data_IF_393252069922
#
_entry.id   IF_393252069922
#
_cell.length_a   1.000
_cell.length_b   1.000
_cell.length_c   1.000
_cell.angle_alpha   90.00
_cell.angle_beta   90.00
_cell.angle_gamma   90.00
#
_symmetry.space_group_name_H-M   'P 1'
#
loop_
_entity.id
_entity.type
_entity.pdbx_description
1 polymer ?
#
# COMPACT_ATOMS: atom_id res chain seq x y z
N UNK A 1 32.63 -28.42 71.55
CA UNK A 1 32.09 -29.25 69.99
C UNK A 1 30.81 -28.09 69.77
N UNK A 2 30.55 -27.08 69.77
CA UNK A 2 29.30 -26.45 69.69
C UNK A 2 29.39 -24.70 69.00
N UNK A 3 30.30 -24.90 67.79
CA UNK A 3 30.48 -23.90 67.10
C UNK A 3 30.08 -23.32 65.56
N UNK A 4 29.41 -24.72 64.96
CA UNK A 4 29.01 -24.95 63.26
C UNK A 4 27.86 -24.66 63.41
N UNK A 5 26.26 -24.99 64.40
CA UNK A 5 25.45 -24.49 64.03
C UNK A 5 24.99 -23.66 63.91
N UNK A 6 25.41 -22.42 64.33
CA UNK A 6 24.83 -20.62 64.11
C UNK A 6 25.32 -20.47 63.55
N UNK A 7 26.39 -20.73 62.46
CA UNK A 7 26.58 -19.75 61.06
C UNK A 7 25.79 -20.38 59.76
N UNK A 8 25.20 -21.65 59.65
CA UNK A 8 24.33 -21.86 58.85
C UNK A 8 22.98 -21.09 58.98
N UNK A 9 22.52 -20.94 60.10
CA UNK A 9 21.44 -20.88 60.42
C UNK A 9 21.24 -18.73 60.16
N UNK A 10 22.25 -18.25 60.39
CA UNK A 10 22.78 -17.10 60.33
C UNK A 10 22.64 -16.57 58.48
N UNK A 11 23.09 -17.33 57.65
CA UNK A 11 23.45 -17.35 56.28
C UNK A 11 21.95 -17.78 55.44
N UNK A 12 21.23 -18.62 55.94
CA UNK A 12 19.97 -19.19 55.51
C UNK A 12 18.72 -17.77 55.71
N UNK A 13 18.92 -17.20 57.10
CA UNK A 13 18.16 -16.02 57.18
C UNK A 13 18.41 -14.53 56.44
N UNK A 14 19.69 -14.65 56.63
CA UNK A 14 20.39 -13.35 54.88
C UNK A 14 19.96 -13.89 54.03
N UNK A 15 19.36 -15.14 53.59
CA UNK A 15 19.24 -15.14 51.62
C UNK A 15 17.76 -14.65 51.57
N UNK A 16 17.14 -15.39 52.91
CA UNK A 16 15.60 -15.18 53.12
C UNK A 16 14.92 -13.64 52.94
N UNK A 17 16.21 -12.50 54.03
CA UNK A 17 15.75 -11.53 54.11
C UNK A 17 16.20 -10.23 52.64
N UNK A 18 17.29 -10.96 51.79
CA UNK A 18 17.38 -10.56 50.41
C UNK A 18 16.12 -10.72 49.13
N UNK A 19 15.70 -11.95 49.48
CA UNK A 19 14.37 -12.11 48.59
C UNK A 19 13.04 -11.62 49.11
N UNK A 20 12.85 -10.47 49.91
CA UNK A 20 11.93 -9.66 50.57
C UNK A 20 11.80 -8.15 49.71
N UNK A 21 13.01 -7.87 49.16
CA UNK A 21 13.42 -7.00 48.47
C UNK A 21 13.63 -6.11 47.10
N UNK A 22 12.75 -7.39 46.38
CA UNK A 22 12.19 -7.13 45.08
C UNK A 22 11.02 -6.77 44.81
N UNK A 23 10.55 -5.78 45.03
CA UNK A 23 9.39 -4.91 44.75
C UNK A 23 8.49 -5.50 43.31
N UNK A 24 7.40 -5.59 43.25
CA UNK A 24 6.67 -6.42 42.41
C UNK A 24 6.89 -4.72 41.30
N UNK A 25 7.20 -3.81 41.19
CA UNK A 25 6.47 -3.27 40.56
C UNK A 25 7.61 -2.33 39.13
N UNK A 26 9.00 -3.40 39.30
CA UNK A 26 9.84 -3.09 38.48
C UNK A 26 9.89 -4.42 37.38
N UNK A 27 8.73 -4.76 37.72
CA UNK A 27 8.18 -6.13 36.69
C UNK A 27 6.94 -5.68 35.81
N UNK A 28 6.19 -4.54 36.06
CA UNK A 28 5.59 -4.26 35.09
C UNK A 28 5.62 -3.24 34.13
N UNK A 29 6.74 -2.25 34.31
CA UNK A 29 7.05 -1.82 33.37
C UNK A 29 7.97 -2.32 31.99
N UNK A 30 8.55 -3.50 32.38
CA UNK A 30 8.93 -4.60 31.14
C UNK A 30 8.06 -4.89 29.93
N UNK A 31 7.11 -5.15 30.56
CA UNK A 31 5.88 -6.37 29.81
C UNK A 31 5.24 -4.94 29.00
N UNK A 32 5.14 -3.76 29.39
CA UNK A 32 4.35 -2.53 28.48
C UNK A 32 5.01 -1.92 27.43
N UNK A 33 6.63 -1.81 27.77
CA UNK A 33 7.48 -1.84 26.79
C UNK A 33 7.43 -2.71 25.40
N UNK A 34 7.51 -3.78 26.15
CA UNK A 34 7.71 -4.75 24.68
C UNK A 34 6.05 -4.89 24.06
N UNK A 35 5.02 -4.78 24.66
CA UNK A 35 3.63 -5.02 24.29
C UNK A 35 3.51 -3.54 22.95
N UNK A 36 4.10 -2.91 23.52
CA UNK A 36 3.97 -1.18 22.53
C UNK A 36 5.10 -1.59 21.85
N UNK A 37 6.23 -1.84 21.14
CA UNK A 37 7.67 -2.19 20.53
C UNK A 37 6.80 -3.18 19.62
N UNK A 38 5.96 -4.58 19.84
CA UNK A 38 5.47 -5.53 19.18
C UNK A 38 4.67 -4.80 18.54
N UNK A 39 3.78 -4.09 18.70
CA UNK A 39 2.08 -2.98 18.20
C UNK A 39 3.00 -2.56 17.20
N UNK A 40 3.90 -1.70 17.47
CA UNK A 40 4.33 -0.76 16.23
C UNK A 40 5.33 -1.04 15.18
N UNK A 41 5.97 -2.70 15.80
CA UNK A 41 7.04 -3.08 14.13
C UNK A 41 5.76 -3.88 13.54
N UNK A 42 4.94 -4.44 14.40
CA UNK A 42 3.34 -5.44 13.75
C UNK A 42 2.99 -4.45 12.78
N UNK A 43 2.45 -3.23 13.19
CA UNK A 43 1.83 -2.10 12.26
C UNK A 43 2.71 -1.32 10.52
N UNK A 44 4.04 -1.67 11.03
CA UNK A 44 5.24 -1.40 10.23
C UNK A 44 5.27 -2.22 8.73
N UNK A 45 4.97 -3.78 9.17
CA UNK A 45 5.10 -4.58 8.35
C UNK A 45 4.27 -4.84 7.31
N UNK A 46 2.39 -4.49 7.84
CA UNK A 46 1.54 -4.55 7.39
C UNK A 46 1.24 -3.24 6.18
N UNK A 47 1.80 -2.71 6.37
CA UNK A 47 1.88 -0.97 5.69
C UNK A 47 2.19 -1.09 4.19
N UNK A 48 3.61 -2.31 4.20
CA UNK A 48 3.99 -2.47 2.61
C UNK A 48 3.39 -3.39 1.84
N UNK A 49 2.88 -4.46 2.48
CA UNK A 49 1.97 -5.11 1.23
C UNK A 49 0.08 -4.65 0.40
N UNK A 50 0.16 -3.39 1.09
CA UNK A 50 -0.96 -2.60 0.15
C UNK A 50 -0.49 -1.86 -0.73
N UNK A 51 0.97 -1.43 -0.95
CA UNK A 51 1.90 -0.61 -2.09
C UNK A 51 2.00 -1.54 -3.20
N UNK A 52 2.63 -2.49 -2.57
CA UNK A 52 3.10 -4.04 -3.97
C UNK A 52 1.52 -4.17 -4.25
N UNK A 53 0.94 -4.81 -3.90
CA UNK A 53 -0.68 -5.15 -4.53
C UNK A 53 -1.32 -4.05 -5.29
N UNK A 54 -1.51 -3.02 -4.98
CA UNK A 54 -1.55 -1.84 -6.23
C UNK A 54 -1.03 -1.43 -7.26
N UNK A 55 0.57 -1.82 -7.02
CA UNK A 55 1.73 -1.48 -8.13
C UNK A 55 1.36 -2.77 -8.92
N UNK A 56 1.18 -3.92 -8.63
CA UNK A 56 1.13 -4.99 -9.10
C UNK A 56 -0.14 -5.18 -10.09
N UNK A 57 -0.80 -4.85 -9.72
CA UNK A 57 -2.27 -4.35 -10.33
C UNK A 57 -2.55 -3.49 -11.30
N UNK A 58 -1.91 -2.43 -11.33
CA UNK A 58 -1.23 -1.72 -12.35
C UNK A 58 -0.94 -1.58 -13.41
N UNK A 59 0.40 -2.33 -13.01
CA UNK A 59 1.36 -3.22 -13.90
C UNK A 59 0.48 -4.09 -15.02
N UNK A 60 -0.46 -4.89 -14.57
CA UNK A 60 -1.31 -5.99 -15.71
C UNK A 60 -2.10 -4.91 -16.30
N UNK A 61 -2.97 -3.91 -15.93
CA UNK A 61 -3.89 -3.22 -17.21
C UNK A 61 -2.34 -2.37 -17.79
N UNK A 62 -0.94 -2.22 -17.80
CA UNK A 62 -0.50 -1.32 -18.19
C UNK A 62 -0.01 -2.25 -19.56
N UNK A 63 0.04 -3.84 -19.21
CA UNK A 63 1.06 -4.39 -20.13
C UNK A 63 -0.28 -5.24 -20.95
N UNK A 64 -1.16 -5.24 -20.25
CA UNK A 64 -2.24 -5.71 -21.38
C UNK A 64 -2.58 -4.46 -22.28
N UNK A 65 -2.92 -3.29 -22.07
CA UNK A 65 -3.31 -1.85 -23.01
C UNK A 65 -1.73 -2.10 -24.20
N UNK A 66 -0.10 -2.13 -23.25
CA UNK A 66 0.71 -2.33 -24.55
C UNK A 66 0.49 -3.30 -25.53
N UNK A 67 -0.04 -4.88 -25.29
CA UNK A 67 -0.96 -5.66 -25.94
C UNK A 67 -1.54 -5.96 -26.76
N UNK A 68 -2.34 -4.60 -26.32
CA UNK A 68 -4.23 -4.63 -27.42
C UNK A 68 -2.93 -3.85 -28.66
N UNK A 69 -2.11 -2.31 -28.33
CA UNK A 69 -1.84 -1.43 -29.46
C UNK A 69 -0.63 -1.81 -29.80
N UNK A 70 0.43 -3.25 -29.57
CA UNK A 70 1.19 -4.02 -30.31
C UNK A 70 2.41 -2.88 -31.10
N UNK A 71 2.35 -1.61 -30.37
CA UNK A 71 3.36 -0.43 -30.23
C UNK A 71 4.25 0.71 -29.75
N UNK A 72 5.34 0.46 -29.16
CA UNK A 72 5.65 1.17 -28.22
C UNK A 72 5.33 2.57 -27.91
N UNK A 73 5.57 3.60 -29.19
CA UNK A 73 5.73 4.71 -29.19
C UNK A 73 4.11 5.02 -28.54
N UNK A 74 3.27 4.77 -29.21
CA UNK A 74 1.38 4.86 -28.85
C UNK A 74 1.21 4.27 -27.35
N UNK A 75 1.70 2.89 -26.76
CA UNK A 75 1.31 2.84 -25.61
C UNK A 75 2.14 3.87 -24.69
N UNK A 76 3.46 4.52 -24.87
CA UNK A 76 4.20 5.26 -24.00
C UNK A 76 3.36 6.71 -23.82
N UNK A 77 2.42 7.14 -24.99
CA UNK A 77 1.28 8.14 -24.85
C UNK A 77 0.09 7.72 -24.16
N UNK A 78 -0.19 6.83 -24.43
CA UNK A 78 -1.37 6.25 -23.61
C UNK A 78 -0.74 6.06 -21.91
N UNK A 79 0.05 5.72 -21.65
CA UNK A 79 0.61 5.29 -20.13
C UNK A 79 0.54 6.94 -19.81
N UNK A 80 1.12 7.74 -20.46
CA UNK A 80 1.48 9.34 -19.70
C UNK A 80 -0.01 9.39 -19.43
N UNK A 81 -1.27 9.81 -20.71
CA UNK A 81 -2.37 10.12 -20.60
C UNK A 81 -3.12 9.61 -19.21
N UNK A 82 -2.81 8.27 -18.92
CA UNK A 82 -4.07 7.24 -18.71
C UNK A 82 -3.62 7.45 -16.90
N UNK A 83 -2.16 7.89 -16.74
CA UNK A 83 -1.47 8.12 -15.17
C UNK A 83 -2.24 9.45 -15.17
N UNK A 84 -2.19 10.44 -15.77
CA UNK A 84 -2.55 11.96 -15.27
C UNK A 84 -3.55 11.66 -14.97
N UNK A 85 -5.20 11.10 -15.68
CA UNK A 85 -6.09 10.68 -15.78
C UNK A 85 -6.77 9.69 -14.29
N UNK A 86 -6.47 8.98 -14.04
CA UNK A 86 -6.36 8.03 -13.23
C UNK A 86 -5.42 7.43 -12.47
N UNK A 87 -4.44 7.57 -12.69
CA UNK A 87 -2.89 6.48 -12.23
C UNK A 87 -3.36 5.10 -12.45
N UNK A 88 -4.13 4.93 -13.57
CA UNK A 88 -4.37 3.52 -14.16
C UNK A 88 -5.65 2.98 -13.07
N UNK A 89 -6.34 3.39 -12.22
CA UNK A 89 -6.92 3.19 -11.19
C UNK A 89 -8.57 2.64 -12.00
N UNK A 90 -8.83 1.38 -11.64
CA UNK A 90 -9.95 1.13 -12.23
C UNK A 90 -11.29 1.62 -11.33
N UNK A 91 -10.88 1.90 -10.39
CA UNK A 91 -12.14 2.21 -9.45
C UNK A 91 -11.69 3.90 -9.32
N UNK A 92 -10.94 4.67 -9.89
CA UNK A 92 -11.03 5.77 -9.85
C UNK A 92 -12.55 7.07 -10.13
N UNK A 93 -13.08 7.88 -9.27
CA UNK A 93 -13.92 9.30 -9.74
C UNK A 93 -13.29 10.21 -10.06
N UNK A 94 -14.29 10.73 -10.66
CA UNK A 94 -14.06 12.36 -10.54
C UNK A 94 -14.97 12.88 -9.76
N UNK A 95 -14.54 14.18 -8.50
CA UNK A 95 -15.51 14.68 -8.03
C UNK A 95 -15.94 15.74 -8.46
N UNK A 96 -15.64 15.87 -9.91
CA UNK A 96 -17.05 17.06 -10.19
C UNK A 96 -17.83 16.87 -11.61
N UNK A 97 -17.60 15.55 -12.03
CA UNK A 97 -17.88 15.27 -13.15
C UNK A 97 -18.72 13.58 -13.14
N UNK A 98 -19.09 13.19 -13.57
CA UNK A 98 -19.45 11.55 -13.91
C UNK A 98 -18.53 10.26 -14.60
N UNK A 99 -16.96 11.21 -14.78
CA UNK A 99 -15.66 10.77 -15.21
C UNK A 99 -15.35 9.12 -14.25
N UNK A 100 -15.33 8.31 -14.59
CA UNK A 100 -15.08 7.19 -13.98
C UNK A 100 -14.01 6.21 -15.26
N UNK A 101 -13.03 5.13 -14.00
CA UNK A 101 -12.29 4.10 -14.17
C UNK A 101 -10.72 4.91 -15.12
N UNK A 102 -10.32 3.61 -15.10
CA UNK A 102 -8.85 4.15 -15.88
C UNK A 102 -8.91 5.10 -16.90
N UNK A 103 -9.57 5.46 -17.93
CA UNK A 103 -9.54 6.21 -18.84
C UNK A 103 -10.25 7.56 -18.63
N UNK A 104 -11.16 7.50 -17.52
CA UNK A 104 -11.89 9.15 -16.95
C UNK A 104 -12.71 9.25 -17.80
N UNK A 105 -13.94 8.23 -18.66
CA UNK A 105 -14.86 8.38 -19.58
C UNK A 105 -15.86 9.02 -18.70
N UNK A 106 -16.53 9.57 -18.89
CA UNK A 106 -18.18 10.01 -18.83
C UNK A 106 -18.94 9.51 -19.04
N UNK A 107 -19.78 9.15 -18.03
CA UNK A 107 -21.07 8.08 -17.80
C UNK A 107 -20.49 6.88 -17.87
N UNK A 108 -19.11 6.51 -17.95
CA UNK A 108 -18.48 4.86 -17.26
C UNK A 108 -19.39 4.42 -16.26
N UNK A 109 -19.60 3.31 -16.81
CA UNK A 109 -20.60 2.14 -15.32
C UNK A 109 -19.67 0.66 -15.73
N UNK A 110 -18.58 0.60 -16.39
CA UNK A 110 -17.87 -0.85 -16.35
C UNK A 110 -17.11 -0.93 -15.35
N UNK A 111 -17.23 -2.12 -14.48
CA UNK A 111 -16.67 -2.12 -13.44
C UNK A 111 -14.90 -2.94 -13.17
N UNK A 112 -14.79 -3.55 -14.50
CA UNK A 112 -13.87 -4.07 -14.88
C UNK A 112 -12.60 -3.36 -15.90
N UNK A 113 -11.34 -3.51 -15.30
CA UNK A 113 -10.32 -2.83 -15.55
C UNK A 113 -10.00 -2.76 -17.14
N UNK A 114 -9.83 -3.69 -17.51
CA UNK A 114 -9.41 -4.66 -18.40
C UNK A 114 -10.13 -4.02 -19.95
N UNK A 115 -11.84 -4.25 -19.68
CA UNK A 115 -12.96 -4.15 -20.19
C UNK A 115 -12.90 -2.42 -20.69
N UNK A 116 -12.88 -1.73 -19.21
CA UNK A 116 -12.17 -0.02 -19.19
C UNK A 116 -11.12 0.18 -20.27
N UNK A 117 -9.92 -0.44 -20.38
CA UNK A 117 -9.24 0.00 -21.11
C UNK A 117 -9.72 -0.45 -22.61
N UNK A 118 -10.04 -1.84 -22.83
CA UNK A 118 -10.85 -1.73 -24.54
C UNK A 118 -12.03 -0.71 -24.85
N UNK A 119 -12.67 -0.14 -23.81
CA UNK A 119 -13.22 0.99 -24.21
C UNK A 119 -12.94 1.61 -24.62
N UNK A 120 -11.94 2.63 -23.72
CA UNK A 120 -11.20 3.48 -23.71
C UNK A 120 -10.10 3.41 -25.14
N UNK A 121 -9.57 2.92 -25.27
CA UNK A 121 -8.79 2.46 -26.73
C UNK A 121 -9.84 2.73 -27.92
N UNK A 122 -10.99 2.35 -28.07
CA UNK A 122 -11.84 2.22 -28.98
C UNK A 122 -11.97 3.95 -29.01
N UNK A 123 -12.08 4.47 -28.25
CA UNK A 123 -12.47 6.13 -27.82
C UNK A 123 -11.20 6.52 -28.39
N UNK A 124 -10.43 6.26 -27.89
CA UNK A 124 -8.71 7.16 -28.38
C UNK A 124 -8.94 6.99 -30.26
N UNK A 125 -9.16 5.61 -30.56
CA UNK A 125 -9.61 5.56 -31.95
C UNK A 125 -9.98 6.26 -32.93
N UNK A 126 -11.36 6.08 -32.23
CA UNK A 126 -12.52 6.93 -32.94
C UNK A 126 -12.51 8.56 -32.68
N UNK A 127 -11.79 9.09 -31.81
CA UNK A 127 -12.03 10.24 -31.90
C UNK A 127 -10.47 11.44 -32.25
N UNK A 128 -9.27 10.34 -32.29
CA UNK A 128 -8.02 11.06 -32.05
C UNK A 128 -6.77 10.25 -33.14
N UNK A 129 -7.59 9.08 -33.64
CA UNK A 129 -7.24 8.08 -34.26
C UNK A 129 -5.82 7.58 -33.58
N UNK A 130 -5.00 7.96 -32.30
CA UNK A 130 -3.97 7.36 -32.09
C UNK A 130 -3.47 8.00 -30.36
N UNK A 131 -3.34 6.79 -29.55
CA UNK A 131 -3.03 7.65 -28.67
C UNK A 131 -1.94 9.20 -28.07
N UNK A 132 -0.82 8.98 -29.10
CA UNK A 132 -0.30 9.94 -29.10
C UNK A 132 -0.77 11.47 -29.29
N UNK A 133 -1.80 11.44 -30.36
CA UNK A 133 -2.41 12.51 -31.20
C UNK A 133 -3.42 12.71 -29.15
N UNK A 134 -4.28 12.08 -29.07
CA UNK A 134 -5.28 12.14 -27.68
C UNK A 134 -4.31 12.89 -26.69
N UNK A 135 -2.63 12.38 -26.66
CA UNK A 135 -2.19 12.89 -25.76
C UNK A 135 -1.79 14.31 -25.72
N UNK A 136 -1.44 14.69 -27.42
CA UNK A 136 -1.22 15.97 -27.28
C UNK A 136 -2.61 16.89 -27.36
N UNK A 137 -3.91 16.18 -27.82
CA UNK A 137 -4.77 17.23 -27.53
C UNK A 137 -5.10 17.12 -26.15
N UNK A 138 -4.63 16.60 -25.25
CA UNK A 138 -4.92 16.51 -23.47
C UNK A 138 -3.90 17.70 -23.15
N UNK A 139 -2.60 17.70 -23.44
CA UNK A 139 -1.57 18.44 -23.05
C UNK A 139 -2.03 19.86 -23.83
N UNK A 140 -2.91 20.28 -24.37
CA UNK A 140 -3.43 21.49 -25.50
C UNK A 140 -4.45 22.17 -24.46
N UNK A 141 -5.49 21.05 -23.89
CA UNK A 141 -6.81 21.47 -23.50
C UNK A 141 -7.10 20.91 -22.38
N UNK A 142 -6.10 20.43 -21.69
CA UNK A 142 -6.58 19.57 -20.63
C UNK A 142 -7.57 18.84 -20.28
N UNK A 143 -7.81 17.96 -21.44
CA UNK A 143 -8.63 16.89 -21.50
C UNK A 143 -8.93 16.18 -22.87
N UNK A 144 -9.55 14.36 -23.10
CA UNK A 144 -9.62 13.95 -24.57
C UNK A 144 -10.68 13.55 -24.40
#
# INVERSE_FOLDING_TARGET
MNGNLDRHATLEKRSILNRKAESPTARLGRRRVWSVLCVMVFTSLFSKDYSVAANYKTNHYRQYAFIQLNDLNEFYCIDELWHKESRWSPTAKSKTSSAFGIPQMLKMKEPNGFKQIDIGLKYVKHRYETPCNALAHHRLKGWY
#
